data_IF_251921467894
#
_entry.id   IF_251921467894
#
_cell.length_a   1.000
_cell.length_b   1.000
_cell.length_c   1.000
_cell.angle_alpha   90.00
_cell.angle_beta   90.00
_cell.angle_gamma   90.00
#
_symmetry.space_group_name_H-M   'P 1'
#
loop_
_entity.id
_entity.type
_entity.pdbx_description
1 polymer ?
#
# COMPACT_ATOMS: atom_id res chain seq x y z
N UNK A 1 30.77 -8.25 -5.28
CA UNK A 1 30.42 -8.86 -4.44
C UNK A 1 28.60 -8.98 -4.30
N UNK A 2 28.27 -8.32 -4.87
CA UNK A 2 26.60 -8.26 -4.40
C UNK A 2 26.54 -9.71 -5.68
N UNK A 3 26.93 -9.62 -6.98
CA UNK A 3 26.35 -10.79 -7.76
C UNK A 3 26.50 -12.28 -7.69
N UNK A 4 27.17 -12.66 -6.51
CA UNK A 4 27.73 -13.67 -5.79
C UNK A 4 26.36 -14.27 -4.74
N UNK A 5 26.10 -13.05 -4.21
CA UNK A 5 25.22 -13.02 -2.68
C UNK A 5 23.81 -13.07 -2.79
N UNK A 6 23.32 -12.69 -4.90
CA UNK A 6 22.22 -13.04 -4.98
C UNK A 6 21.72 -14.54 -5.88
N UNK A 7 23.23 -14.62 -5.74
CA UNK A 7 22.92 -16.12 -6.46
C UNK A 7 23.16 -17.42 -5.66
N UNK A 8 23.26 -17.07 -4.40
CA UNK A 8 23.24 -18.06 -3.19
C UNK A 8 21.83 -18.05 -2.59
N UNK A 9 21.16 -17.16 -3.08
CA UNK A 9 19.67 -17.10 -2.54
C UNK A 9 19.07 -17.07 -3.65
N UNK A 10 18.88 -18.19 -4.31
CA UNK A 10 18.10 -18.51 -5.18
C UNK A 10 16.14 -18.92 -4.80
N UNK A 11 16.11 -17.66 -3.98
CA UNK A 11 14.43 -17.42 -3.56
C UNK A 11 14.08 -16.91 -4.11
N UNK A 12 13.21 -17.14 -5.82
CA UNK A 12 11.98 -16.67 -6.23
C UNK A 12 11.23 -15.22 -5.09
N UNK A 13 11.40 -14.44 -5.14
CA UNK A 13 11.03 -13.15 -4.70
C UNK A 13 8.98 -12.76 -5.67
N UNK A 14 8.70 -13.98 -4.34
CA UNK A 14 7.27 -14.09 -4.61
C UNK A 14 6.63 -12.67 -4.71
N UNK A 15 7.07 -12.09 -4.05
CA UNK A 15 6.36 -9.81 -3.36
C UNK A 15 7.61 -9.31 -3.10
N UNK A 16 7.19 -7.86 -3.31
CA UNK A 16 8.12 -6.71 -3.23
C UNK A 16 8.75 -6.34 -1.60
N UNK A 17 7.49 -7.47 -0.95
CA UNK A 17 7.74 -7.18 0.91
C UNK A 17 8.73 -8.34 1.41
N UNK A 18 8.63 -9.22 0.65
CA UNK A 18 9.78 -10.58 1.07
C UNK A 18 11.05 -9.95 0.73
N UNK A 19 11.17 -9.30 -0.34
CA UNK A 19 12.22 -8.62 -0.79
C UNK A 19 13.00 -7.48 0.04
N UNK A 20 12.12 -6.75 0.70
CA UNK A 20 12.29 -5.68 1.68
C UNK A 20 12.83 -6.31 2.99
N UNK A 21 12.20 -7.54 3.43
CA UNK A 21 12.52 -8.22 4.52
C UNK A 21 13.55 -8.79 4.70
N UNK A 22 14.16 -9.17 3.64
CA UNK A 22 15.11 -10.44 3.00
C UNK A 22 16.37 -9.13 3.44
N UNK A 23 16.64 -8.21 3.12
CA UNK A 23 17.36 -7.20 2.34
C UNK A 23 18.01 -6.77 3.50
N UNK A 24 19.32 -6.77 4.12
CA UNK A 24 19.79 -5.71 5.29
C UNK A 24 19.96 -4.43 4.84
N UNK A 25 19.44 -3.55 5.71
CA UNK A 25 19.30 -2.18 5.55
C UNK A 25 20.77 -1.56 5.24
N UNK A 26 21.63 -2.18 6.10
CA UNK A 26 22.83 -1.94 6.97
C UNK A 26 23.90 -2.06 5.06
N UNK A 27 23.53 -3.18 4.17
CA UNK A 27 24.44 -3.25 3.38
C UNK A 27 24.04 -2.49 2.40
N UNK A 28 23.05 -2.57 1.51
CA UNK A 28 22.63 -1.78 0.82
C UNK A 28 21.21 -0.86 0.83
N UNK A 29 21.76 0.63 1.60
CA UNK A 29 20.87 1.39 1.91
C UNK A 29 19.78 2.05 0.59
N UNK A 30 20.70 2.13 0.10
CA UNK A 30 20.19 2.76 -1.47
C UNK A 30 19.05 1.77 -2.43
N UNK A 31 19.43 0.48 -2.40
CA UNK A 31 18.18 -0.70 -2.66
C UNK A 31 17.38 -0.62 -1.96
N UNK A 32 17.32 -0.91 -0.33
CA UNK A 32 16.28 -0.61 0.51
C UNK A 32 14.84 0.44 0.25
N UNK A 33 15.92 1.47 0.22
CA UNK A 33 14.93 2.78 0.02
C UNK A 33 14.09 2.93 -1.08
N UNK A 34 14.70 1.86 -2.38
CA UNK A 34 13.83 1.91 -3.05
C UNK A 34 12.80 1.02 -3.54
N UNK A 35 12.56 0.16 -2.73
CA UNK A 35 11.88 -1.00 -2.14
C UNK A 35 10.79 -0.38 -1.57
N UNK A 36 11.24 0.21 -0.07
CA UNK A 36 10.34 1.11 0.20
C UNK A 36 9.50 1.51 -0.36
N UNK A 37 10.08 2.74 -1.84
CA UNK A 37 9.10 3.72 -2.58
C UNK A 37 7.97 2.67 -2.87
N UNK A 38 8.57 1.33 -3.87
CA UNK A 38 7.86 0.50 -4.59
C UNK A 38 6.50 -0.06 -4.28
N UNK A 39 6.96 -0.73 -2.44
CA UNK A 39 5.93 -0.58 -1.35
C UNK A 39 4.96 0.27 -1.27
N UNK A 40 5.18 1.41 -0.81
CA UNK A 40 5.24 2.87 -0.27
C UNK A 40 3.57 3.28 -1.08
N UNK A 41 4.22 2.99 -2.77
CA UNK A 41 3.16 3.44 -3.43
C UNK A 41 1.93 3.35 -3.45
N UNK A 42 1.73 1.72 -3.97
CA UNK A 42 0.26 1.20 -4.18
C UNK A 42 0.10 0.64 -3.01
N UNK A 43 0.36 0.61 -1.53
CA UNK A 43 -0.35 0.77 0.02
C UNK A 43 -0.87 2.52 -0.40
N UNK A 44 -0.13 3.40 -0.52
CA UNK A 44 -0.76 4.26 -0.24
C UNK A 44 -2.13 5.29 -0.97
N UNK A 45 -1.69 4.73 -2.42
CA UNK A 45 -2.61 4.30 -2.89
C UNK A 45 -4.09 3.87 -3.14
N UNK A 46 -3.56 2.44 -2.34
CA UNK A 46 -5.35 1.50 -2.20
C UNK A 46 -5.68 1.98 -0.70
N UNK A 47 -5.02 2.97 -0.14
CA UNK A 47 -5.61 3.12 1.56
C UNK A 47 -6.07 4.12 0.72
N UNK A 48 -5.95 5.19 0.22
CA UNK A 48 -6.43 6.69 -0.08
C UNK A 48 -7.56 6.46 -0.68
N UNK A 49 -8.05 5.35 -1.51
CA UNK A 49 -8.85 4.83 -2.29
C UNK A 49 -10.13 4.48 -1.13
N UNK A 50 -9.81 3.23 -0.23
CA UNK A 50 -10.45 2.74 0.58
C UNK A 50 -10.98 3.78 1.37
N UNK A 51 -10.18 4.98 1.80
CA UNK A 51 -10.60 5.84 2.93
C UNK A 51 -11.56 6.95 2.12
N UNK A 52 -11.13 7.55 0.90
CA UNK A 52 -12.25 7.83 0.33
C UNK A 52 -13.62 7.01 -0.17
N UNK A 53 -13.44 6.13 -0.98
CA UNK A 53 -14.51 5.41 -0.62
C UNK A 53 -15.69 5.18 0.42
N UNK A 54 -15.06 5.10 1.58
CA UNK A 54 -15.95 5.08 2.99
C UNK A 54 -16.08 6.60 3.28
N UNK A 55 -15.72 7.39 2.75
CA UNK A 55 -15.95 8.83 3.07
C UNK A 55 -17.52 9.11 1.79
N UNK A 56 -17.29 8.38 0.98
CA UNK A 56 -18.23 8.94 -0.22
C UNK A 56 -18.84 7.95 -0.07
N UNK A 57 -19.29 6.74 0.66
CA UNK A 57 -20.45 6.07 1.52
C UNK A 57 -21.20 6.66 2.68
N UNK A 58 -20.61 7.59 3.27
CA UNK A 58 -21.01 7.86 4.47
C UNK A 58 -21.76 9.37 4.42
N UNK A 59 -20.76 10.38 3.25
CA UNK A 59 -21.43 11.39 2.50
C UNK A 59 -22.95 11.15 1.94
N UNK A 60 -23.12 10.05 1.04
CA UNK A 60 -24.38 9.51 0.54
C UNK A 60 -25.24 9.54 1.08
N UNK A 61 -24.69 8.74 2.58
CA UNK A 61 -25.92 8.07 3.27
C UNK A 61 -26.23 9.55 4.16
N UNK A 62 -25.80 10.50 5.19
CA UNK A 62 -25.84 11.61 5.61
C UNK A 62 -26.96 12.41 4.13
N UNK A 63 -27.00 12.25 3.30
CA UNK A 63 -27.74 13.27 1.83
C UNK A 63 -28.86 12.33 1.70
N UNK A 64 -29.40 11.24 1.52
CA UNK A 64 -30.07 10.53 1.47
C UNK A 64 -31.37 10.35 3.12
N UNK A 65 -30.46 10.43 4.31
CA UNK A 65 -31.19 11.00 5.65
C UNK A 65 -32.00 11.80 5.51
N UNK A 66 -30.99 13.22 5.48
CA UNK A 66 -31.72 14.36 4.93
C UNK A 66 -32.85 14.52 4.10
N UNK A 67 -32.73 13.79 2.77
CA UNK A 67 -33.73 13.83 1.75
C UNK A 67 -35.11 13.45 2.07
N UNK A 68 -34.87 11.46 3.42
CA UNK A 68 -36.19 10.86 3.06
C UNK A 68 -36.80 11.81 4.58
N UNK A 69 -35.98 12.65 5.48
CA UNK A 69 -36.77 13.46 6.45
C UNK A 69 -37.12 14.72 5.77
N UNK A 70 -36.67 15.50 4.66
CA UNK A 70 -38.01 16.35 4.04
C UNK A 70 -38.68 15.83 3.30
N UNK A 71 -39.25 14.45 2.84
CA UNK A 71 -39.95 13.88 2.30
C UNK A 71 -40.85 13.47 3.28
N UNK A 72 -40.69 13.20 4.33
CA UNK A 72 -41.52 12.93 5.55
C UNK A 72 -42.83 14.06 6.79
N UNK A 73 -42.22 15.41 6.03
CA UNK A 73 -42.71 16.33 6.55
C UNK A 73 -43.83 17.11 5.19
#
# INVERSE_FOLDING_TARGET
MLRNKLASQNITLKSAFDALLKCNEDLYPNINFLFKILCTLPVSTACLERSFSSLKRIKSYLRNTISEKRQMV
#
